data_IF_843066634269
#
_entry.id   IF_843066634269
#
_cell.length_a   1.000
_cell.length_b   1.000
_cell.length_c   1.000
_cell.angle_alpha   90.00
_cell.angle_beta   90.00
_cell.angle_gamma   90.00
#
_symmetry.space_group_name_H-M   'P 1'
#
loop_
_entity.id
_entity.type
_entity.pdbx_description
1 polymer ?
#
# COMPACT_ATOMS: atom_id res chain seq x y z
N UNK A 1 -19.69 7.61 30.79
CA UNK A 1 -20.37 6.95 29.67
C UNK A 1 -19.87 8.08 27.98
N UNK A 2 -19.16 7.87 27.09
CA UNK A 2 -18.44 8.40 25.83
C UNK A 2 -19.69 8.57 25.02
N UNK A 3 -19.97 9.78 24.91
CA UNK A 3 -21.06 9.89 23.29
C UNK A 3 -20.47 9.17 22.08
N UNK A 4 -20.88 8.33 21.62
CA UNK A 4 -21.09 7.49 20.14
C UNK A 4 -21.18 8.44 18.89
N UNK A 5 -20.25 9.20 18.49
CA UNK A 5 -20.29 10.38 17.47
C UNK A 5 -20.62 9.07 16.45
N UNK A 6 -21.29 9.24 15.71
CA UNK A 6 -22.32 8.61 14.87
C UNK A 6 -21.14 9.10 13.32
N UNK A 7 -20.40 8.50 13.18
CA UNK A 7 -19.68 9.28 11.72
C UNK A 7 -20.48 9.49 10.66
N UNK A 8 -20.51 10.30 9.78
CA UNK A 8 -21.87 10.39 8.37
C UNK A 8 -20.71 9.86 7.31
N UNK A 9 -21.40 8.60 6.90
CA UNK A 9 -20.38 8.53 5.16
C UNK A 9 -21.01 8.95 4.38
N UNK A 10 -20.27 9.93 2.94
CA UNK A 10 -20.91 9.92 1.54
C UNK A 10 -21.16 8.48 0.97
N UNK A 11 -22.11 8.04 1.28
CA UNK A 11 -22.11 6.67 0.14
C UNK A 11 -23.02 6.77 -1.22
N UNK A 12 -22.03 7.14 -2.36
CA UNK A 12 -22.49 7.51 -3.61
C UNK A 12 -22.89 6.19 -4.42
N UNK A 13 -23.86 5.37 -4.53
CA UNK A 13 -23.93 4.04 -5.20
C UNK A 13 -23.83 4.19 -6.95
N UNK A 14 -23.31 3.94 -7.80
CA UNK A 14 -23.39 3.26 -8.81
C UNK A 14 -23.79 2.25 -9.23
N UNK A 15 -23.90 2.12 -10.89
CA UNK A 15 -24.57 0.73 -10.66
C UNK A 15 -23.13 -0.34 -10.77
N UNK A 16 -23.26 -1.49 -10.05
CA UNK A 16 -21.77 -1.86 -9.98
C UNK A 16 -20.69 -1.28 -8.79
N UNK A 17 -20.48 -0.07 -9.07
CA UNK A 17 -19.55 0.58 -7.64
C UNK A 17 -20.26 1.29 -6.64
N UNK A 18 -19.40 0.93 -5.74
CA UNK A 18 -19.56 1.53 -4.47
C UNK A 18 -18.73 2.85 -4.30
N UNK A 19 -18.75 3.47 -4.23
CA UNK A 19 -17.66 4.95 -3.54
C UNK A 19 -17.50 4.83 -2.38
N UNK A 20 -16.96 4.99 -1.58
CA UNK A 20 -16.50 4.67 -0.58
C UNK A 20 -15.64 6.56 0.05
N UNK A 21 -15.89 7.35 0.48
CA UNK A 21 -15.02 8.72 0.97
C UNK A 21 -14.77 7.94 2.47
N UNK A 22 -13.36 7.67 2.95
CA UNK A 22 -13.14 7.57 4.17
C UNK A 22 -13.24 8.39 4.83
N UNK A 23 -13.41 8.25 6.31
CA UNK A 23 -12.93 9.93 6.74
C UNK A 23 -11.76 9.62 7.31
N UNK A 24 -10.76 10.45 6.85
CA UNK A 24 -9.49 10.92 6.79
C UNK A 24 -9.21 11.33 8.45
N UNK A 25 -8.65 10.88 9.22
CA UNK A 25 -7.47 9.48 9.19
C UNK A 25 -8.15 8.64 9.62
N UNK A 26 -8.98 8.64 10.22
CA UNK A 26 -9.59 7.80 11.04
C UNK A 26 -10.20 6.38 10.14
N UNK A 27 -10.49 6.20 9.09
CA UNK A 27 -10.52 5.16 7.88
C UNK A 27 -9.43 5.24 7.11
N UNK A 28 -8.70 5.53 7.16
CA UNK A 28 -7.62 5.18 6.15
C UNK A 28 -6.18 5.07 6.61
N UNK A 29 -5.21 4.45 6.59
CA UNK A 29 -3.77 4.27 6.30
C UNK A 29 -3.24 4.58 5.79
N UNK A 30 -2.78 6.23 5.89
CA UNK A 30 -1.85 7.42 4.92
C UNK A 30 -0.22 6.64 5.14
N UNK A 31 0.42 6.18 3.91
CA UNK A 31 1.74 5.63 3.83
C UNK A 31 2.32 7.26 3.62
N UNK A 32 3.62 7.51 3.78
CA UNK A 32 3.97 8.90 3.51
C UNK A 32 5.78 8.58 3.06
N UNK A 33 5.95 8.62 2.45
CA UNK A 33 7.26 9.13 2.31
C UNK A 33 8.10 9.84 3.67
N UNK A 34 8.75 8.97 4.19
CA UNK A 34 10.12 9.60 5.58
C UNK A 34 10.92 10.94 4.83
N UNK A 35 10.62 11.65 4.23
CA UNK A 35 11.55 13.75 3.76
C UNK A 35 10.87 14.17 4.12
N UNK A 36 11.91 15.24 3.68
CA UNK A 36 11.41 16.78 4.01
C UNK A 36 10.09 17.43 4.38
N UNK A 37 9.50 16.90 3.14
CA UNK A 37 8.21 17.62 2.71
C UNK A 37 7.02 16.49 3.14
N UNK A 38 6.19 16.32 3.73
CA UNK A 38 4.71 15.53 4.22
C UNK A 38 3.97 15.33 2.33
N UNK A 39 4.47 13.71 2.16
CA UNK A 39 3.67 13.65 0.63
C UNK A 39 3.10 11.91 0.92
N UNK A 40 2.06 12.04 1.08
CA UNK A 40 1.31 10.52 1.04
C UNK A 40 1.69 9.54 -0.15
N UNK A 41 2.10 8.90 -0.02
CA UNK A 41 2.59 7.86 -1.34
C UNK A 41 1.47 6.57 -1.85
N UNK A 42 0.36 6.55 -1.21
CA UNK A 42 -0.68 5.41 -1.00
C UNK A 42 -1.63 5.92 -0.05
N UNK A 43 -2.54 5.68 0.02
CA UNK A 43 -3.66 5.13 1.04
C UNK A 43 -4.37 4.08 1.31
N UNK A 44 -4.34 3.39 1.98
CA UNK A 44 -5.26 2.34 2.08
C UNK A 44 -6.16 2.32 3.09
N UNK A 45 -7.46 2.41 2.22
CA UNK A 45 -8.76 2.08 2.92
C UNK A 45 -9.21 1.41 4.09
N UNK A 46 -9.36 1.70 5.16
CA UNK A 46 -9.81 0.32 6.22
C UNK A 46 -11.34 -0.25 5.82
N UNK A 47 -12.38 -1.22 5.74
CA UNK A 47 -12.88 -1.74 5.92
C UNK A 47 -14.31 -0.77 6.98
N UNK A 48 -15.82 -0.83 6.13
CA UNK A 48 -16.44 -0.51 6.80
C UNK A 48 -16.83 -1.29 7.96
N UNK A 49 -17.51 -0.30 9.12
CA UNK A 49 -17.54 -1.22 10.37
C UNK A 49 -16.75 -2.20 11.15
N UNK A 50 -15.71 -1.59 10.86
CA UNK A 50 -14.24 -2.19 11.46
C UNK A 50 -13.97 -3.74 11.49
N UNK A 51 -14.57 -4.37 10.38
CA UNK A 51 -14.47 -5.58 9.87
C UNK A 51 -13.47 -6.52 10.57
N UNK A 52 -13.00 -7.06 11.52
CA UNK A 52 -11.94 -7.52 12.00
C UNK A 52 -10.84 -8.18 11.08
N UNK A 53 -11.27 -9.21 10.19
CA UNK A 53 -10.32 -9.99 9.63
C UNK A 53 -9.78 -8.65 8.47
N UNK A 54 -11.20 -8.05 7.72
CA UNK A 54 -10.40 -6.77 6.71
C UNK A 54 -9.95 -6.05 7.25
N UNK A 55 -10.28 -5.56 9.06
CA UNK A 55 -8.87 -4.71 9.08
C UNK A 55 -7.30 -5.26 8.97
N UNK A 56 -7.28 -6.69 9.57
CA UNK A 56 -5.91 -7.02 9.67
C UNK A 56 -5.27 -7.36 8.58
N UNK A 57 -6.03 -7.89 7.17
CA UNK A 57 -5.74 -7.57 5.67
C UNK A 57 -4.84 -6.42 5.47
N UNK A 58 -6.02 -5.58 5.38
CA UNK A 58 -5.74 -3.88 5.08
C UNK A 58 -4.20 -3.65 5.72
N UNK A 59 -4.26 -3.77 6.99
CA UNK A 59 -3.00 -3.70 7.76
C UNK A 59 -1.41 -3.91 6.88
N UNK A 60 -1.39 -6.01 6.33
CA UNK A 60 -1.20 -6.21 6.09
C UNK A 60 -0.70 -5.70 4.90
N UNK A 61 -1.58 -5.15 4.48
CA UNK A 61 -1.11 -4.62 2.60
C UNK A 61 -0.42 -3.66 2.68
N UNK A 62 -0.74 -2.78 3.64
CA UNK A 62 -0.45 -1.01 3.71
C UNK A 62 1.16 -1.54 4.46
N UNK A 63 1.59 -2.42 5.02
CA UNK A 63 2.63 -2.63 5.47
C UNK A 63 3.89 -3.40 4.41
N UNK A 64 3.07 -4.22 3.33
CA UNK A 64 3.29 -4.51 2.27
C UNK A 64 3.79 -3.21 1.03
N UNK A 65 3.12 -2.22 1.26
CA UNK A 65 3.03 -1.47 0.29
C UNK A 65 4.12 -0.29 0.72
N UNK A 66 4.03 0.15 2.17
CA UNK A 66 5.49 1.07 2.76
C UNK A 66 6.75 0.67 2.62
N UNK A 67 6.54 -1.05 2.67
CA UNK A 67 7.84 -1.76 2.53
C UNK A 67 8.55 -1.78 0.70
N UNK A 68 7.67 -1.18 -0.18
CA UNK A 68 8.13 -2.08 -1.68
C UNK A 68 9.22 -1.43 -2.40
N UNK A 69 8.87 0.20 -1.78
CA UNK A 69 10.22 0.80 -2.38
C UNK A 69 12.00 0.09 -1.83
N UNK A 70 11.96 -0.28 -0.71
CA UNK A 70 13.11 -0.77 0.10
C UNK A 70 12.97 -1.72 -0.14
N UNK A 71 12.17 -2.76 -0.57
CA UNK A 71 12.44 -3.88 -1.41
C UNK A 71 13.46 -3.93 -2.51
N UNK A 72 12.54 -3.01 -3.36
CA UNK A 72 13.25 -2.78 -4.79
C UNK A 72 14.74 -2.41 -4.86
N UNK A 73 14.95 -1.59 -4.07
CA UNK A 73 16.12 -1.11 -3.60
C UNK A 73 17.03 -2.29 -3.28
N UNK A 74 17.02 -3.16 -2.36
CA UNK A 74 17.19 -4.26 -1.97
C UNK A 74 17.93 -5.36 -3.10
N UNK A 75 16.61 -5.21 -4.12
CA UNK A 75 17.41 -5.89 -5.51
C UNK A 75 18.04 -5.78 -6.13
N UNK A 76 17.72 -4.21 -6.23
CA UNK A 76 18.59 -3.48 -7.18
C UNK A 76 20.72 -3.69 -6.25
N UNK A 77 20.72 -3.68 -5.27
CA UNK A 77 21.87 -3.38 -4.39
C UNK A 77 22.46 -4.84 -4.64
N UNK A 78 21.48 -5.81 -4.69
CA UNK A 78 21.68 -7.13 -4.28
C UNK A 78 21.96 -7.85 -6.14
N UNK A 79 21.69 -7.45 -7.49
CA UNK A 79 22.00 -7.87 -8.78
C UNK A 79 23.77 -7.78 -8.81
N UNK A 80 23.83 -6.60 -9.10
CA UNK A 80 25.05 -7.38 -9.02
C UNK A 80 26.41 -8.09 -8.08
N UNK A 81 25.74 -8.69 -7.72
CA UNK A 81 26.70 -10.04 -6.79
C UNK A 81 26.11 -11.27 -7.52
N UNK A 82 25.72 -10.98 -8.50
CA UNK A 82 25.39 -12.45 -9.03
C UNK A 82 25.72 -12.43 -10.96
N UNK A 83 26.53 -13.69 -11.39
CA UNK A 83 26.93 -13.50 -12.59
C UNK A 83 25.51 -13.02 -13.69
N UNK A 84 25.72 -12.70 -15.05
CA UNK A 84 24.52 -12.78 -16.07
C UNK A 84 24.40 -14.24 -16.50
N UNK A 85 24.87 -15.13 -16.57
CA UNK A 85 24.59 -16.46 -16.77
C UNK A 85 23.65 -17.20 -15.83
N UNK A 86 23.79 -16.36 -14.47
CA UNK A 86 22.67 -17.18 -13.15
C UNK A 86 21.59 -17.18 -13.38
N UNK A 87 20.64 -18.42 -13.09
CA UNK A 87 19.02 -18.50 -13.24
C UNK A 87 18.57 -16.76 -12.40
N UNK A 88 19.10 -16.99 -10.95
CA UNK A 88 18.95 -16.02 -10.08
C UNK A 88 19.19 -14.73 -10.60
N UNK A 89 20.31 -14.16 -11.28
CA UNK A 89 19.52 -13.12 -12.45
C UNK A 89 19.22 -12.61 -12.59
N UNK A 90 18.86 -13.60 -14.19
CA UNK A 90 17.42 -13.57 -14.65
C UNK A 90 16.51 -13.21 -13.75
N UNK A 91 15.89 -13.73 -12.42
CA UNK A 91 14.72 -13.72 -12.24
C UNK A 91 14.59 -12.60 -11.46
N UNK A 92 16.12 -11.83 -10.72
CA UNK A 92 15.91 -10.69 -10.16
C UNK A 92 16.52 -9.66 -11.11
N UNK A 93 16.66 -9.49 -11.99
CA UNK A 93 16.42 -8.62 -13.17
C UNK A 93 15.20 -8.20 -13.63
N UNK A 94 14.82 -9.40 -13.69
CA UNK A 94 12.91 -9.42 -14.13
C UNK A 94 12.40 -8.86 -13.84
N UNK A 95 12.46 -9.16 -12.14
CA UNK A 95 11.57 -8.63 -11.09
C UNK A 95 11.88 -7.01 -11.42
N UNK A 96 13.43 -6.86 -11.24
CA UNK A 96 13.04 -4.86 -11.25
C UNK A 96 13.06 -3.92 -12.19
N UNK A 97 13.50 -5.08 -13.71
CA UNK A 97 12.54 -4.38 -14.66
C UNK A 97 10.83 -4.09 -14.77
N UNK A 98 10.17 -5.47 -14.18
CA UNK A 98 9.26 -5.00 -14.29
C UNK A 98 8.28 -3.86 -13.13
N UNK A 99 9.09 -3.93 -11.89
CA UNK A 99 8.68 -3.13 -10.77
C UNK A 99 8.98 -1.59 -11.75
N UNK A 100 9.92 -1.47 -12.19
CA UNK A 100 10.64 -0.08 -12.93
C UNK A 100 9.41 0.18 -13.96
N UNK A 101 8.55 -0.39 -14.85
CA UNK A 101 7.85 -0.18 -15.59
C UNK A 101 6.09 -0.15 -15.44
N UNK A 102 5.97 0.12 -13.84
CA UNK A 102 4.70 -0.03 -13.69
C UNK A 102 5.13 1.06 -12.79
N UNK A 103 6.07 2.10 -12.90
CA UNK A 103 6.45 3.10 -12.03
C UNK A 103 6.10 4.52 -13.20
#
# INVERSE_FOLDING_TARGET
MAEGKTAEYKIEKWKGVETYTPVFPDGAIMIKVDDAIERPVAIVPMPVGGHERGTEIQKENAALIAAAPELLDACEDALPYFDPDDAVYDTLFDVIVKAKRNI
#
